data_IF_019591234502
#
_entry.id   IF_019591234502
#
_cell.length_a   1.000
_cell.length_b   1.000
_cell.length_c   1.000
_cell.angle_alpha   90.00
_cell.angle_beta   90.00
_cell.angle_gamma   90.00
#
_symmetry.space_group_name_H-M   'P 1'
#
loop_
_entity.id
_entity.type
_entity.pdbx_description
1 polymer ?
#
# COMPACT_ATOMS: atom_id res chain seq x y z
N UNK A 1 16.82 41.37 17.75
CA UNK A 1 17.27 40.52 18.81
C UNK A 1 16.22 39.72 19.44
N UNK A 2 16.05 38.51 18.71
CA UNK A 2 14.90 36.99 18.79
C UNK A 2 16.36 36.04 19.39
N UNK A 3 16.19 35.77 20.74
CA UNK A 3 16.94 34.44 21.10
C UNK A 3 16.24 33.47 20.43
N UNK A 4 17.00 32.38 19.87
CA UNK A 4 17.07 31.15 19.59
C UNK A 4 17.07 30.14 21.19
N UNK A 5 16.33 29.96 22.10
CA UNK A 5 16.32 28.52 22.98
C UNK A 5 16.98 27.29 22.29
N UNK A 6 18.08 26.84 21.93
CA UNK A 6 18.63 25.53 21.71
C UNK A 6 18.00 25.40 22.68
N UNK A 7 16.72 24.22 22.56
CA UNK A 7 16.14 23.33 23.15
C UNK A 7 16.99 21.78 23.13
N UNK A 8 17.82 21.36 24.42
CA UNK A 8 18.64 20.37 24.47
C UNK A 8 18.70 19.09 23.73
N UNK A 9 19.27 18.68 23.08
CA UNK A 9 19.09 17.53 22.13
C UNK A 9 19.49 16.22 23.24
N UNK A 10 20.39 16.50 23.81
CA UNK A 10 21.22 15.89 24.92
C UNK A 10 20.45 14.78 25.64
N UNK A 11 19.26 15.45 26.38
CA UNK A 11 18.73 14.92 27.57
C UNK A 11 17.41 14.03 27.30
N UNK A 12 17.56 13.67 25.60
CA UNK A 12 16.24 13.18 25.21
C UNK A 12 16.50 11.95 25.03
N UNK A 13 17.98 11.88 24.21
CA UNK A 13 18.25 10.43 23.90
C UNK A 13 18.50 9.69 24.45
N UNK A 14 18.62 9.74 25.66
CA UNK A 14 19.60 8.93 26.60
C UNK A 14 18.58 8.04 27.15
N UNK A 15 17.04 9.20 27.54
CA UNK A 15 16.06 8.50 27.97
C UNK A 15 15.08 7.66 27.73
N UNK A 16 15.83 7.92 26.00
CA UNK A 16 14.48 6.65 24.91
C UNK A 16 15.43 5.34 24.90
N UNK A 17 16.73 5.56 25.20
CA UNK A 17 17.39 4.17 24.77
C UNK A 17 17.06 3.01 25.59
N UNK A 18 16.37 3.51 26.88
CA UNK A 18 16.13 2.36 27.98
C UNK A 18 14.56 1.94 28.46
N UNK A 19 13.37 2.56 26.96
CA UNK A 19 12.45 2.16 27.10
C UNK A 19 12.08 0.77 25.93
N UNK A 20 10.81 0.20 26.90
CA UNK A 20 9.85 -0.53 25.75
C UNK A 20 9.19 0.02 24.63
N UNK A 21 9.69 -1.29 23.73
CA UNK A 21 9.40 -1.02 22.08
C UNK A 21 8.19 -0.25 21.83
N UNK A 22 6.66 -0.08 22.79
CA UNK A 22 5.67 0.21 22.66
C UNK A 22 5.92 1.79 23.00
N UNK A 23 6.55 2.41 23.81
CA UNK A 23 6.78 3.92 23.72
C UNK A 23 7.78 4.55 22.79
N UNK A 24 8.08 3.91 21.69
CA UNK A 24 8.99 4.54 20.69
C UNK A 24 7.82 4.55 19.63
N UNK A 25 6.70 3.45 19.27
CA UNK A 25 6.26 3.89 18.03
C UNK A 25 5.14 5.15 18.93
N UNK A 26 4.57 5.21 19.87
CA UNK A 26 3.83 6.29 20.31
C UNK A 26 4.47 7.55 20.09
N UNK A 27 5.61 8.07 20.67
CA UNK A 27 6.81 9.03 20.35
C UNK A 27 6.83 9.19 18.95
N UNK A 28 6.94 8.45 17.96
CA UNK A 28 7.20 8.20 16.47
C UNK A 28 5.67 8.99 16.15
N UNK A 29 4.68 8.40 16.14
CA UNK A 29 3.55 8.59 15.88
C UNK A 29 3.27 10.36 16.39
N UNK A 30 3.67 10.87 17.68
CA UNK A 30 3.44 12.21 18.24
C UNK A 30 4.74 13.00 17.57
N UNK A 31 5.73 12.44 17.14
CA UNK A 31 6.87 13.40 15.98
C UNK A 31 6.26 13.50 14.91
N UNK A 32 6.15 12.38 14.09
CA UNK A 32 5.43 12.85 12.57
C UNK A 32 4.45 14.12 12.94
N UNK A 33 3.50 14.11 13.87
CA UNK A 33 2.03 14.73 13.95
C UNK A 33 2.93 16.16 14.11
N UNK A 34 3.83 16.64 14.72
CA UNK A 34 4.56 17.80 14.56
C UNK A 34 5.32 18.28 13.43
N UNK A 35 6.43 17.33 12.84
CA UNK A 35 7.36 17.91 11.82
C UNK A 35 6.45 18.02 10.94
N UNK A 36 5.42 16.98 10.29
CA UNK A 36 4.45 17.23 9.58
C UNK A 36 3.23 18.45 9.39
N UNK A 37 3.28 18.97 10.40
CA UNK A 37 2.54 20.40 10.75
C UNK A 37 3.16 21.81 10.46
N UNK A 38 4.32 21.74 10.90
CA UNK A 38 5.57 22.28 10.53
C UNK A 38 5.93 23.32 9.12
N UNK A 39 5.35 21.93 8.43
CA UNK A 39 6.10 22.01 7.05
C UNK A 39 4.52 22.43 5.71
N UNK A 40 3.30 21.96 6.36
CA UNK A 40 2.30 22.08 5.60
C UNK A 40 1.27 23.52 5.96
N UNK A 41 2.00 24.32 6.27
CA UNK A 41 1.11 25.69 6.47
C UNK A 41 0.73 27.05 4.85
N UNK A 42 1.34 25.92 4.06
CA UNK A 42 0.74 26.99 2.85
C UNK A 42 -0.20 26.43 1.69
N UNK A 43 -1.10 25.65 1.79
CA UNK A 43 -1.55 24.95 0.44
C UNK A 43 -2.38 23.90 0.96
N UNK A 44 -3.46 23.34 1.66
CA UNK A 44 -4.20 22.62 1.80
C UNK A 44 -4.58 21.06 1.24
N UNK A 45 -4.66 20.19 1.44
CA UNK A 45 -5.22 18.98 1.39
C UNK A 45 -5.59 18.24 2.38
N UNK A 46 -6.56 17.33 2.23
CA UNK A 46 -6.65 16.68 3.92
C UNK A 46 -6.30 15.60 4.30
N UNK A 47 -5.59 15.11 5.21
CA UNK A 47 -5.71 14.15 6.46
C UNK A 47 -4.82 14.05 7.56
N UNK A 48 -4.90 14.58 8.41
CA UNK A 48 -4.52 14.33 10.08
C UNK A 48 -5.13 12.91 10.11
N UNK A 49 -5.88 12.61 9.68
CA UNK A 49 -6.54 11.44 10.00
C UNK A 49 -5.42 9.88 9.70
N UNK A 50 -4.82 10.03 9.02
CA UNK A 50 -4.00 8.44 8.43
C UNK A 50 -3.35 8.53 9.21
N UNK A 51 -2.60 9.42 10.69
CA UNK A 51 -1.75 8.84 10.72
C UNK A 51 -1.54 8.43 12.44
N UNK A 52 -2.87 8.89 12.99
CA UNK A 52 -3.32 8.83 14.73
C UNK A 52 -3.83 6.95 14.68
N UNK A 53 -3.59 6.69 14.10
CA UNK A 53 -4.26 4.92 14.18
C UNK A 53 -3.42 3.68 14.48
N UNK A 54 -2.58 4.10 14.02
CA UNK A 54 -1.47 3.18 14.81
C UNK A 54 -1.00 3.18 16.43
N UNK A 55 -1.25 4.10 16.92
CA UNK A 55 -1.30 4.13 17.93
C UNK A 55 -2.21 3.46 18.97
N UNK A 56 -3.77 3.92 18.62
CA UNK A 56 -5.22 3.30 19.11
C UNK A 56 -5.09 1.97 19.23
N UNK A 57 -4.21 1.42 17.57
CA UNK A 57 -4.33 -0.28 17.76
C UNK A 57 -4.18 -1.10 18.24
N UNK A 58 -2.79 -0.31 18.52
CA UNK A 58 -1.54 -0.92 19.33
C UNK A 58 -1.49 -1.32 20.60
N UNK A 59 -2.02 0.20 21.43
CA UNK A 59 -2.16 0.16 23.01
C UNK A 59 -3.33 -0.72 23.03
N UNK A 60 -4.67 -0.86 22.25
CA UNK A 60 -6.02 -1.17 23.15
C UNK A 60 -6.00 -2.52 23.83
N UNK A 61 -5.50 -3.52 23.70
CA UNK A 61 -4.68 -4.51 24.23
C UNK A 61 -3.28 -4.81 24.67
N UNK A 62 -2.99 -4.86 25.33
CA UNK A 62 -1.68 -5.23 26.75
C UNK A 62 -2.00 -7.04 25.91
N UNK A 63 -1.19 -7.31 24.53
CA UNK A 63 -1.29 -8.64 23.86
C UNK A 63 0.26 -8.92 24.36
N UNK A 64 0.76 -10.01 25.19
CA UNK A 64 2.03 -10.59 25.06
C UNK A 64 1.88 -11.70 24.05
N UNK A 65 3.00 -11.50 23.13
CA UNK A 65 3.41 -12.84 22.20
C UNK A 65 2.96 -14.20 21.75
N UNK A 66 2.50 -14.61 22.94
CA UNK A 66 1.51 -15.81 22.97
C UNK A 66 -0.03 -15.94 22.84
N UNK A 67 -0.24 -14.44 23.63
CA UNK A 67 -1.62 -14.05 23.20
C UNK A 67 -1.55 -13.82 21.69
N UNK A 68 -0.55 -12.80 21.15
CA UNK A 68 -0.68 -12.68 19.79
C UNK A 68 -1.09 -13.22 18.66
N UNK A 69 -0.01 -14.16 19.00
CA UNK A 69 -0.35 -15.38 17.99
C UNK A 69 -1.44 -16.20 18.35
N UNK A 70 -2.11 -16.42 19.07
CA UNK A 70 -3.11 -16.88 19.26
C UNK A 70 -4.43 -15.96 18.78
N UNK A 71 -4.01 -14.28 19.25
CA UNK A 71 -5.68 -13.74 18.85
C UNK A 71 -4.99 -14.00 17.33
N UNK A 72 -3.84 -13.65 16.60
CA UNK A 72 -4.13 -13.46 15.19
C UNK A 72 -4.93 -14.46 14.10
N UNK A 73 -4.36 -15.61 14.68
CA UNK A 73 -4.78 -16.91 14.41
C UNK A 73 -6.42 -17.16 14.37
N UNK A 74 -6.99 -16.71 15.41
CA UNK A 74 -8.62 -16.79 15.56
C UNK A 74 -9.03 -15.76 14.66
N UNK A 75 -8.47 -14.34 14.65
CA UNK A 75 -9.46 -13.60 13.87
C UNK A 75 -9.02 -13.63 12.47
N UNK A 76 -7.66 -14.15 12.10
CA UNK A 76 -7.71 -14.72 10.60
C UNK A 76 -8.51 -15.83 10.02
N UNK A 77 -8.54 -17.29 11.09
CA UNK A 77 -9.58 -18.12 10.88
C UNK A 77 -11.27 -17.54 10.64
N UNK A 78 -11.80 -16.53 11.82
CA UNK A 78 -12.77 -15.78 11.29
C UNK A 78 -13.17 -14.92 10.00
N UNK A 79 -11.91 -14.26 9.66
CA UNK A 79 -12.18 -13.00 8.59
C UNK A 79 -11.80 -14.84 6.98
N UNK A 80 -11.21 -15.60 7.30
CA UNK A 80 -11.43 -16.20 6.27
C UNK A 80 -12.56 -17.38 5.69
N UNK A 81 -13.56 -17.87 6.65
CA UNK A 81 -14.58 -18.12 6.44
C UNK A 81 -15.78 -17.04 6.15
N UNK A 82 -15.70 -15.39 5.77
CA UNK A 82 -16.44 -14.32 4.97
C UNK A 82 -16.16 -14.34 4.16
N UNK A 83 -14.69 -15.26 3.43
CA UNK A 83 -14.63 -15.14 1.93
C UNK A 83 -15.13 -16.02 0.90
N UNK A 84 -15.94 -15.40 0.30
CA UNK A 84 -16.66 -16.49 -0.91
C UNK A 84 -15.89 -16.09 -1.91
N UNK A 85 -15.09 -17.53 -2.32
CA UNK A 85 -14.34 -17.53 -3.51
C UNK A 85 -14.76 -16.83 -5.32
N UNK A 86 -16.38 -16.80 -4.85
CA UNK A 86 -16.99 -16.35 -6.04
C UNK A 86 -16.95 -14.86 -6.34
N UNK A 87 -16.70 -14.14 -5.08
CA UNK A 87 -17.16 -12.66 -5.22
C UNK A 87 -16.55 -11.82 -6.60
N UNK A 88 -16.09 -12.61 -7.53
CA UNK A 88 -15.43 -11.29 -8.87
C UNK A 88 -16.53 -12.19 -9.90
N UNK A 89 -17.03 -13.38 -9.74
CA UNK A 89 -17.82 -13.51 -10.44
C UNK A 89 -19.06 -12.52 -11.47
N UNK A 90 -19.62 -11.82 -10.26
CA UNK A 90 -20.07 -10.61 -10.92
C UNK A 90 -19.98 -9.28 -12.12
N UNK A 91 -18.24 -9.95 -11.63
CA UNK A 91 -16.92 -8.87 -12.06
C UNK A 91 -16.48 -9.04 -13.48
N UNK A 92 -16.18 -10.47 -13.38
CA UNK A 92 -15.36 -11.39 -14.15
C UNK A 92 -15.75 -10.43 -15.99
N UNK A 93 -16.89 -10.43 -16.69
CA UNK A 93 -16.97 -9.76 -17.60
C UNK A 93 -16.42 -8.37 -18.04
N UNK A 94 -16.50 -7.80 -17.10
CA UNK A 94 -15.59 -6.38 -17.22
C UNK A 94 -14.17 -6.57 -16.54
N UNK A 95 -13.96 -7.31 -16.04
CA UNK A 95 -12.11 -7.87 -15.51
C UNK A 95 -11.64 -8.20 -17.17
N UNK A 96 -12.46 -9.13 -17.54
CA UNK A 96 -11.70 -9.51 -19.22
C UNK A 96 -11.84 -8.29 -20.35
N UNK A 97 -12.67 -7.27 -20.23
CA UNK A 97 -12.39 -6.35 -20.66
C UNK A 97 -11.88 -5.22 -20.96
N UNK A 98 -11.39 -5.28 -19.53
CA UNK A 98 -10.19 -4.42 -18.80
C UNK A 98 -9.06 -5.16 -19.85
N UNK A 99 -8.97 -6.16 -19.76
CA UNK A 99 -7.76 -7.08 -19.91
C UNK A 99 -7.53 -6.84 -21.36
N UNK A 100 -8.53 -7.41 -22.30
CA UNK A 100 -8.40 -6.99 -23.79
C UNK A 100 -7.84 -5.37 -24.00
N UNK A 101 -8.68 -4.78 -23.18
CA UNK A 101 -8.62 -3.37 -23.70
C UNK A 101 -7.17 -3.23 -23.53
N UNK A 102 -6.44 -3.55 -22.23
CA UNK A 102 -5.07 -3.13 -21.61
C UNK A 102 -4.09 -4.03 -22.78
N UNK A 103 -4.04 -4.99 -23.17
CA UNK A 103 -3.52 -5.92 -24.07
C UNK A 103 -3.33 -5.43 -25.65
N UNK A 104 -4.86 -4.87 -26.11
CA UNK A 104 -4.60 -3.83 -27.06
C UNK A 104 -3.72 -2.47 -26.98
N UNK A 105 -3.55 -2.02 -25.70
CA UNK A 105 -2.63 -0.93 -25.96
C UNK A 105 -1.15 -1.31 -25.65
N UNK A 106 -1.09 -2.68 -25.23
CA UNK A 106 0.37 -2.98 -24.75
C UNK A 106 1.00 -3.25 -26.40
N UNK A 107 0.22 -3.53 -27.49
CA UNK A 107 0.74 -3.87 -29.16
C UNK A 107 1.20 -2.80 -29.81
N UNK A 108 1.64 -2.21 -29.21
CA UNK A 108 3.07 -1.11 -30.02
C UNK A 108 3.83 -1.88 -31.07
N UNK A 109 3.92 -1.37 -32.37
CA UNK A 109 4.65 -2.22 -33.17
C UNK A 109 6.46 -1.86 -33.29
N UNK A 110 6.36 -2.68 -31.59
CA UNK A 110 7.85 -2.83 -31.76
C UNK A 110 8.09 -3.71 -31.12
N UNK A 111 9.29 -4.54 -31.41
CA UNK A 111 9.58 -5.93 -30.87
C UNK A 111 9.68 -6.72 -29.20
N UNK A 112 9.27 -5.39 -28.79
CA UNK A 112 9.59 -5.41 -27.07
C UNK A 112 7.97 -5.98 -26.49
N UNK A 113 7.01 -5.41 -27.43
CA UNK A 113 5.89 -5.36 -27.08
C UNK A 113 5.12 -7.40 -26.28
N UNK A 114 5.25 -8.06 -27.04
CA UNK A 114 5.05 -9.30 -26.26
C UNK A 114 5.68 -9.85 -24.99
N UNK A 115 7.00 -9.16 -24.38
CA UNK A 115 7.59 -9.42 -23.10
C UNK A 115 6.55 -8.24 -22.20
N UNK A 116 6.41 -7.43 -22.70
CA UNK A 116 5.42 -5.97 -22.04
C UNK A 116 4.23 -6.88 -21.59
N UNK A 117 3.33 -7.86 -22.69
CA UNK A 117 2.23 -8.58 -22.50
C UNK A 117 1.92 -9.48 -21.79
N UNK A 118 2.99 -10.40 -21.79
CA UNK A 118 4.02 -11.65 -21.08
C UNK A 118 3.61 -10.88 -19.38
N UNK A 119 4.56 -9.92 -19.21
CA UNK A 119 4.85 -9.40 -18.28
C UNK A 119 3.45 -9.05 -17.84
N UNK A 120 2.33 -8.11 -17.96
CA UNK A 120 1.32 -8.00 -17.98
C UNK A 120 0.16 -9.09 -17.27
N UNK A 121 0.58 -10.22 -17.88
CA UNK A 121 -0.26 -11.56 -17.96
C UNK A 121 -0.01 -12.44 -16.36
N UNK A 122 1.78 -11.97 -16.37
CA UNK A 122 2.10 -12.92 -15.33
C UNK A 122 2.36 -12.07 -13.48
N UNK A 123 1.92 -10.95 -14.22
CA UNK A 123 1.93 -9.79 -12.58
C UNK A 123 0.72 -10.43 -11.80
N UNK A 124 1.43 -10.67 -10.45
CA UNK A 124 0.48 -11.43 -9.47
C UNK A 124 0.27 -10.96 -8.96
N UNK A 125 -0.26 -9.50 -8.79
CA UNK A 125 -1.61 -8.76 -8.33
C UNK A 125 -2.46 -7.99 -9.28
N UNK A 126 -2.51 -9.11 -10.21
CA UNK A 126 -3.51 -8.67 -11.16
C UNK A 126 -4.85 -8.59 -10.58
N UNK A 127 -5.58 -7.33 -11.00
CA UNK A 127 -6.95 -7.49 -10.81
C UNK A 127 -6.90 -6.73 -9.30
N UNK A 128 -6.70 -6.96 -8.00
CA UNK A 128 -6.73 -6.66 -7.24
C UNK A 128 -7.51 -5.55 -6.98
N UNK A 129 -6.43 -3.99 -7.61
CA UNK A 129 -7.17 -2.64 -7.61
C UNK A 129 -8.64 -2.74 -8.67
N UNK A 130 -8.46 -2.97 -9.82
CA UNK A 130 -9.74 -3.29 -10.88
C UNK A 130 -10.69 -4.00 -9.58
N UNK A 131 -10.82 -5.18 -9.30
CA UNK A 131 -11.97 -5.82 -8.63
C UNK A 131 -12.22 -5.13 -7.22
N UNK A 132 -11.68 -4.45 -6.08
CA UNK A 132 -12.23 -3.25 -5.57
C UNK A 132 -12.75 -2.40 -6.42
N UNK A 133 -12.15 -1.94 -7.60
CA UNK A 133 -13.00 -0.62 -8.09
C UNK A 133 -14.04 -1.25 -9.11
N UNK A 134 -14.86 -1.88 -9.03
CA UNK A 134 -15.50 -2.67 -9.81
C UNK A 134 -16.77 -3.32 -8.63
N UNK A 135 -16.06 -3.77 -7.96
CA UNK A 135 -17.07 -4.13 -6.62
C UNK A 135 -18.02 -3.01 -6.15
N UNK A 136 -16.70 -2.02 -5.66
CA UNK A 136 -17.52 -0.82 -5.14
C UNK A 136 -18.23 -0.20 -5.96
N UNK A 137 -18.11 0.01 -7.41
CA UNK A 137 -19.17 0.39 -8.25
C UNK A 137 -20.53 -0.70 -8.37
N UNK A 138 -20.11 -1.90 -8.54
CA UNK A 138 -21.53 -2.65 -7.74
C UNK A 138 -21.95 -2.53 -6.58
N UNK A 139 -21.28 -2.46 -5.19
CA UNK A 139 -21.91 -1.67 -4.20
C UNK A 139 -22.61 -0.57 -4.25
N UNK A 140 -22.33 0.36 -5.11
CA UNK A 140 -23.02 1.64 -5.19
C UNK A 140 -24.08 1.47 -6.20
N UNK A 141 -24.47 0.42 -6.85
CA UNK A 141 -25.18 0.26 -7.86
C UNK A 141 -25.09 -0.98 -9.39
N UNK A 142 -25.70 -0.19 -10.33
CA UNK A 142 -25.13 -0.67 -11.63
C UNK A 142 -23.58 0.00 -12.33
N UNK A 143 -22.91 -0.72 -12.82
CA UNK A 143 -21.58 -0.56 -12.88
C UNK A 143 -21.46 0.22 -14.83
N UNK A 144 -20.95 1.74 -14.30
CA UNK A 144 -21.19 2.33 -15.74
C UNK A 144 -19.48 2.17 -16.29
N UNK A 145 -19.90 2.59 -17.77
CA UNK A 145 -19.00 2.42 -18.74
C UNK A 145 -17.58 3.38 -18.36
N UNK A 146 -18.01 4.18 -17.62
CA UNK A 146 -17.02 5.61 -17.22
C UNK A 146 -16.26 4.72 -15.38
N UNK A 147 -16.81 4.08 -15.00
CA UNK A 147 -16.42 4.01 -13.90
C UNK A 147 -15.40 2.70 -13.90
N UNK A 148 -15.58 1.54 -15.11
CA UNK A 148 -15.15 0.44 -16.15
C UNK A 148 -13.16 1.44 -16.75
N UNK A 149 -14.10 2.79 -17.37
CA UNK A 149 -12.84 3.27 -17.57
C UNK A 149 -11.66 4.00 -17.12
N UNK A 150 -12.40 4.22 -15.67
CA UNK A 150 -11.91 4.85 -14.95
C UNK A 150 -10.51 3.38 -14.48
N UNK A 151 -11.43 2.94 -14.15
CA UNK A 151 -10.81 1.51 -13.51
C UNK A 151 -9.50 0.97 -14.46
N UNK A 152 -9.68 0.80 -15.51
CA UNK A 152 -8.67 0.47 -16.71
C UNK A 152 -7.59 1.46 -16.45
N UNK A 153 -7.96 2.86 -16.19
CA UNK A 153 -6.61 3.90 -16.39
C UNK A 153 -5.95 3.84 -14.86
N UNK A 154 -6.48 3.17 -13.35
CA UNK A 154 -5.79 3.54 -12.70
C UNK A 154 -4.83 1.96 -12.86
N UNK A 155 -5.13 0.97 -13.41
CA UNK A 155 -4.87 -0.65 -13.52
C UNK A 155 -3.38 0.00 -14.67
N UNK A 156 -3.85 0.97 -15.54
CA UNK A 156 -3.03 1.18 -16.45
C UNK A 156 -1.68 1.89 -15.81
N UNK A 157 -1.96 2.51 -15.03
CA UNK A 157 -0.83 4.03 -14.08
C UNK A 157 -0.51 2.45 -12.89
N UNK A 158 -1.05 1.89 -12.16
CA UNK A 158 -0.18 0.62 -11.45
C UNK A 158 0.77 0.00 -12.20
N UNK A 159 0.45 -0.75 -13.07
CA UNK A 159 1.56 -1.67 -14.19
C UNK A 159 2.77 -0.51 -14.94
N UNK A 160 2.38 0.57 -14.86
CA UNK A 160 3.33 1.62 -15.22
C UNK A 160 4.26 1.64 -14.17
N UNK A 161 3.87 2.05 -12.94
CA UNK A 161 4.96 2.24 -11.91
C UNK A 161 5.10 1.20 -11.35
N UNK A 162 4.53 0.17 -11.56
CA UNK A 162 5.60 -1.68 -11.21
C UNK A 162 6.27 -1.98 -12.09
N UNK A 163 6.45 -1.45 -13.65
CA UNK A 163 7.72 -1.97 -14.27
C UNK A 163 8.70 -0.35 -13.60
N UNK A 164 8.35 0.49 -13.23
CA UNK A 164 9.85 1.79 -12.93
C UNK A 164 9.89 1.49 -11.79
N UNK A 165 9.48 0.15 -10.75
CA UNK A 165 9.44 0.21 -9.79
C UNK A 165 10.35 -1.06 -9.87
N UNK A 166 10.56 -1.79 -10.70
CA UNK A 166 11.91 -3.22 -11.03
C UNK A 166 13.33 -2.69 -11.63
N UNK A 167 13.42 -1.16 -11.81
CA UNK A 167 14.92 -0.43 -12.22
C UNK A 167 15.44 -0.20 -10.53
N UNK A 168 14.58 -0.29 -9.90
CA UNK A 168 14.98 0.75 -8.72
C UNK A 168 15.10 -0.80 -7.14
N UNK A 169 14.58 -1.76 -7.79
CA UNK A 169 14.38 -3.71 -6.64
C UNK A 169 16.08 -3.60 -7.02
N UNK A 170 16.95 -3.52 -6.26
CA UNK A 170 18.58 -3.62 -6.24
C UNK A 170 19.10 -5.23 -4.99
N UNK A 171 17.98 -5.76 -4.90
CA UNK A 171 17.74 -6.76 -3.98
C UNK A 171 17.76 -8.27 -4.68
N UNK A 172 17.29 -8.30 -5.48
CA UNK A 172 16.96 -9.85 -6.46
C UNK A 172 17.67 -9.78 -7.89
N UNK A 173 17.71 -10.75 -8.25
CA UNK A 173 17.92 -11.20 -10.03
C UNK A 173 17.35 -10.11 -10.39
N UNK A 174 18.01 -9.66 -11.78
CA UNK A 174 17.35 -8.68 -12.62
C UNK A 174 16.22 -9.68 -13.27
N UNK A 175 14.52 -8.85 -13.13
CA UNK A 175 13.45 -9.86 -13.39
C UNK A 175 14.02 -9.33 -15.03
N UNK A 176 13.41 -10.77 -15.57
CA UNK A 176 13.12 -11.56 -17.04
C UNK A 176 12.62 -10.02 -17.88
N UNK A 177 12.08 -9.52 -16.89
CA UNK A 177 11.46 -8.03 -18.06
C UNK A 177 12.71 -7.19 -18.26
N UNK A 178 13.57 -6.88 -16.75
CA UNK A 178 14.66 -6.39 -17.45
C UNK A 178 15.68 -6.27 -17.97
N UNK A 179 15.63 -7.67 -17.84
CA UNK A 179 17.20 -8.31 -18.63
C UNK A 179 17.32 -8.23 -20.29
N UNK A 180 15.47 -7.91 -20.18
CA UNK A 180 15.07 -7.82 -21.69
C UNK A 180 15.02 -6.39 -22.27
N UNK A 181 14.95 -5.51 -21.81
CA UNK A 181 14.36 -4.42 -21.92
C UNK A 181 15.40 -3.25 -21.28
N UNK A 182 16.71 -3.81 -20.11
CA UNK A 182 17.36 -2.67 -19.90
C UNK A 182 16.52 -1.72 -18.98
N UNK A 183 17.36 -0.58 -18.40
CA UNK A 183 16.67 0.64 -17.99
C UNK A 183 16.29 1.59 -18.51
N UNK A 184 16.56 2.02 -19.77
CA UNK A 184 15.42 3.01 -20.30
C UNK A 184 14.61 2.16 -21.14
N UNK A 185 14.38 0.85 -21.90
CA UNK A 185 13.48 0.26 -22.09
C UNK A 185 11.81 0.37 -20.81
N UNK A 186 12.64 -0.32 -19.82
CA UNK A 186 11.74 0.26 -18.70
C UNK A 186 11.26 1.42 -18.12
N UNK A 187 12.07 2.58 -18.48
CA UNK A 187 11.66 3.67 -18.44
C UNK A 187 10.80 4.20 -19.12
N UNK A 188 11.12 3.69 -20.55
CA UNK A 188 9.76 3.86 -21.51
C UNK A 188 8.74 3.45 -21.43
N UNK A 189 8.49 2.17 -20.98
CA UNK A 189 7.76 0.87 -21.11
C UNK A 189 6.38 1.72 -19.90
N UNK A 190 7.39 2.17 -18.64
CA UNK A 190 6.36 2.93 -17.62
C UNK A 190 5.49 4.10 -18.03
N UNK A 191 6.47 4.80 -18.92
CA UNK A 191 5.82 6.38 -19.32
C UNK A 191 4.88 5.87 -20.20
N UNK A 192 5.07 5.01 -21.10
CA UNK A 192 4.35 4.93 -22.13
C UNK A 192 2.60 4.37 -21.45
N UNK A 193 2.83 3.57 -20.36
CA UNK A 193 1.42 3.14 -19.65
C UNK A 193 0.71 4.44 -18.82
N UNK A 194 1.74 4.66 -18.43
CA UNK A 194 1.21 6.26 -17.75
C UNK A 194 0.39 7.16 -18.50
N UNK A 195 1.22 7.20 -19.90
CA UNK A 195 0.33 7.88 -20.82
C UNK A 195 -1.06 6.95 -21.43
N UNK A 196 -0.77 6.21 -21.67
CA UNK A 196 -2.14 5.35 -21.86
C UNK A 196 -3.11 5.57 -20.62
N UNK A 197 -2.68 5.66 -19.56
CA UNK A 197 -3.95 5.75 -18.32
C UNK A 197 -4.33 7.40 -18.45
N UNK A 198 -3.68 8.24 -18.75
CA UNK A 198 -3.54 9.82 -19.02
C UNK A 198 -4.89 9.79 -19.65
N UNK A 199 -4.73 8.77 -21.61
CA UNK A 199 -5.58 9.30 -21.68
C UNK A 199 -6.55 8.67 -21.87
N UNK A 200 -7.48 7.32 -21.43
CA UNK A 200 -8.21 6.88 -20.82
C UNK A 200 -9.01 7.78 -19.74
N UNK A 201 -8.54 8.50 -19.27
CA UNK A 201 -8.75 9.21 -18.04
C UNK A 201 -9.56 10.30 -18.85
N UNK A 202 -8.75 11.27 -19.81
CA UNK A 202 -8.99 12.07 -20.12
C UNK A 202 -10.28 11.89 -21.73
N UNK A 203 -10.25 10.47 -21.58
CA UNK A 203 -11.66 10.10 -22.39
C UNK A 203 -13.12 9.91 -21.39
N UNK A 204 -13.17 10.12 -20.52
CA UNK A 204 -13.89 10.19 -19.48
C UNK A 204 -15.11 11.82 -19.63
N UNK A 205 -13.85 12.65 -19.58
CA UNK A 205 -14.56 14.03 -19.50
C UNK A 205 -14.64 14.62 -18.66
N UNK A 206 -13.97 14.42 -17.61
CA UNK A 206 -14.15 15.07 -16.10
C UNK A 206 -12.66 15.52 -15.90
N UNK A 207 -12.53 16.82 -14.78
CA UNK A 207 -11.19 17.63 -14.76
C UNK A 207 -10.98 16.91 -12.90
N UNK A 208 -12.44 16.13 -12.14
CA UNK A 208 -11.88 15.82 -11.10
C UNK A 208 -11.51 14.40 -10.99
N UNK A 209 -11.57 13.52 -11.99
CA UNK A 209 -10.85 12.07 -12.03
C UNK A 209 -9.51 12.47 -12.91
N UNK A 210 -9.39 13.37 -13.62
CA UNK A 210 -7.27 14.00 -14.27
C UNK A 210 -6.87 13.91 -12.98
N UNK A 211 -7.59 15.20 -12.19
CA UNK A 211 -6.79 15.54 -10.68
C UNK A 211 -6.66 14.65 -10.07
N UNK A 212 -7.15 13.53 -9.86
CA UNK A 212 -7.16 12.39 -9.15
C UNK A 212 -6.33 11.05 -9.27
N UNK A 213 -6.47 10.80 -10.66
CA UNK A 213 -5.21 10.06 -11.60
C UNK A 213 -3.87 10.59 -11.11
N UNK A 214 -3.91 11.92 -11.16
CA UNK A 214 -2.44 12.65 -11.29
C UNK A 214 -2.10 12.47 -9.89
N UNK A 215 -3.24 12.82 -8.79
CA UNK A 215 -2.85 12.97 -7.20
C UNK A 215 -2.11 11.18 -7.27
N UNK A 216 -2.88 10.20 -8.09
CA UNK A 216 -2.17 8.85 -7.40
C UNK A 216 -1.10 8.53 -7.66
N UNK A 217 -0.88 9.23 -9.17
CA UNK A 217 0.92 8.91 -9.76
C UNK A 217 1.50 9.99 -8.81
N UNK A 218 1.33 11.50 -8.41
CA UNK A 218 1.87 11.69 -7.64
C UNK A 218 2.44 11.06 -6.47
N UNK A 219 1.45 10.27 -5.88
CA UNK A 219 1.35 9.64 -4.75
C UNK A 219 2.64 8.46 -4.73
N UNK A 220 2.01 7.39 -5.72
CA UNK A 220 3.17 6.26 -6.21
C UNK A 220 4.35 6.77 -6.00
N UNK A 221 4.79 7.65 -6.82
CA UNK A 221 6.38 8.56 -7.06
C UNK A 221 6.84 9.11 -5.56
N UNK A 222 5.88 9.40 -4.75
CA UNK A 222 6.39 10.48 -3.66
C UNK A 222 6.86 8.48 -2.56
N UNK A 223 5.95 8.42 -2.60
CA UNK A 223 6.34 6.64 -2.01
C UNK A 223 7.89 6.22 -2.11
N UNK A 224 7.72 5.99 -3.93
CA UNK A 224 8.95 5.77 -4.45
C UNK A 224 10.75 6.62 -3.73
N UNK A 225 10.20 7.61 -3.77
CA UNK A 225 11.19 8.96 -3.57
C UNK A 225 11.32 8.45 -1.51
N UNK A 226 10.34 8.30 -0.91
CA UNK A 226 11.03 8.10 0.83
C UNK A 226 11.40 6.62 1.04
N UNK A 227 10.96 5.68 0.15
CA UNK A 227 11.79 4.56 0.16
C UNK A 227 13.08 4.57 -0.09
N UNK A 228 13.66 5.94 -1.15
CA UNK A 228 15.30 5.93 -1.58
C UNK A 228 15.91 6.83 -0.17
N UNK A 229 15.12 7.62 0.91
CA UNK A 229 16.01 8.25 1.38
C UNK A 229 16.43 7.53 2.61
N UNK A 230 17.62 7.54 2.79
CA UNK A 230 18.46 6.82 3.84
C UNK A 230 18.04 7.40 5.24
N UNK A 231 16.78 6.97 5.94
CA UNK A 231 16.23 7.23 7.03
C UNK A 231 17.05 6.83 8.30
N UNK A 232 16.77 7.32 9.57
CA UNK A 232 17.11 6.56 10.33
C UNK A 232 15.48 5.70 10.76
N UNK A 233 16.66 4.35 11.60
CA UNK A 233 14.93 3.50 11.81
C UNK A 233 14.19 4.45 12.96
N UNK A 234 14.06 5.34 13.58
CA UNK A 234 13.15 5.62 14.08
C UNK A 234 12.47 6.63 13.44
N UNK A 235 13.27 7.04 12.19
CA UNK A 235 12.44 7.99 11.46
C UNK A 235 11.52 6.82 10.12
N UNK A 236 12.25 5.94 10.08
CA UNK A 236 11.34 5.23 8.99
C UNK A 236 10.33 4.18 9.86
N UNK A 237 10.20 3.94 11.14
CA UNK A 237 8.91 3.43 11.38
C UNK A 237 7.95 4.45 11.73
N UNK A 238 8.34 6.04 11.89
CA UNK A 238 7.31 6.77 11.51
C UNK A 238 6.50 6.89 10.36
N UNK A 239 7.68 7.11 9.36
CA UNK A 239 7.30 7.09 7.93
C UNK A 239 6.67 5.68 7.18
N UNK A 240 6.59 4.53 7.95
CA UNK A 240 6.04 3.32 7.87
C UNK A 240 4.57 3.36 7.07
N UNK A 241 3.57 4.11 7.84
CA UNK A 241 2.29 4.47 7.16
C UNK A 241 2.29 5.08 6.15
N UNK A 242 2.95 6.27 6.11
CA UNK A 242 2.84 7.59 5.18
C UNK A 242 3.37 6.48 3.81
N UNK A 243 4.79 5.53 3.99
CA UNK A 243 5.26 5.22 3.06
C UNK A 243 4.07 4.04 2.20
N UNK A 244 3.86 3.27 3.04
CA UNK A 244 2.45 2.18 3.01
C UNK A 244 1.62 3.00 2.45
N UNK A 245 0.86 3.49 2.61
CA UNK A 245 -0.45 4.82 2.10
C UNK A 245 -0.30 4.88 0.63
N UNK A 246 1.13 5.79 0.45
CA UNK A 246 1.37 6.65 -0.43
C UNK A 246 1.68 5.43 -1.78
N UNK A 247 2.95 4.48 -1.19
CA UNK A 247 3.32 3.90 -2.84
C UNK A 247 2.04 2.67 -3.20
N UNK A 248 1.01 2.35 -1.86
CA UNK A 248 -0.05 1.33 -1.87
C UNK A 248 -1.16 1.73 -1.97
N UNK A 249 -1.69 2.09 -0.46
CA UNK A 249 -3.17 2.17 -0.26
C UNK A 249 -3.77 3.65 -1.09
N UNK A 250 -2.91 4.91 -1.30
CA UNK A 250 -3.09 5.32 -2.27
C UNK A 250 -4.06 5.58 -3.70
N UNK A 251 -3.85 4.39 -4.29
CA UNK A 251 -4.46 3.90 -5.22
C UNK A 251 -5.92 3.46 -5.14
N UNK A 252 -5.82 2.28 -3.72
CA UNK A 252 -7.06 2.07 -3.36
C UNK A 252 -8.18 2.96 -3.50
N UNK A 253 -7.84 3.95 -2.61
CA UNK A 253 -8.24 4.67 -1.78
C UNK A 253 -8.70 6.23 -2.97
N UNK A 254 -8.13 6.65 -3.62
CA UNK A 254 -8.28 7.64 -4.95
C UNK A 254 -9.06 6.68 -5.85
N UNK A 255 -8.49 5.30 -6.03
CA UNK A 255 -9.69 4.57 -7.18
C UNK A 255 -10.63 4.45 -6.71
N UNK A 256 -11.58 4.24 -5.22
CA UNK A 256 -12.52 3.81 -5.04
C UNK A 256 -13.43 5.51 -4.99
N UNK A 257 -12.79 6.24 -4.26
CA UNK A 257 -13.42 7.37 -4.33
C UNK A 257 -13.95 8.19 -6.19
N UNK A 258 -12.55 7.54 -6.92
CA UNK A 258 -13.50 8.37 -8.22
C UNK A 258 -14.45 7.54 -8.79
N UNK A 259 -14.42 6.54 -7.98
CA UNK A 259 -16.16 5.20 -8.53
C UNK A 259 -16.87 5.55 -8.03
N UNK A 260 -16.96 6.27 -6.67
CA UNK A 260 -18.14 6.90 -5.74
C UNK A 260 -18.78 8.35 -7.00
N UNK A 261 -17.46 8.71 -6.92
CA UNK A 261 -17.89 10.06 -7.89
C UNK A 261 -18.56 9.45 -9.26
N UNK A 262 -18.17 8.56 -10.02
CA UNK A 262 -18.99 8.71 -10.95
C UNK A 262 -20.36 7.82 -10.80
N UNK A 263 -20.40 7.45 -9.60
CA UNK A 263 -21.94 6.84 -9.17
C UNK A 263 -22.88 8.13 -7.86
N UNK A 264 -22.34 9.70 -8.31
CA UNK A 264 -22.49 10.00 -7.11
C UNK A 264 -23.18 9.58 -6.02
N UNK A 265 -22.42 8.91 -5.49
CA UNK A 265 -22.06 8.51 -4.40
C UNK A 265 -21.50 8.77 -3.42
N UNK A 266 -21.23 8.61 -2.01
CA UNK A 266 -20.33 8.51 -1.07
C UNK A 266 -19.43 8.98 -1.13
N UNK A 267 -18.49 9.49 -1.49
CA UNK A 267 -16.78 9.49 -2.03
C UNK A 267 -15.71 9.19 -1.05
N UNK A 268 -16.49 10.34 0.63
CA UNK A 268 -15.49 9.65 1.62
C UNK A 268 -15.22 8.12 2.47
N UNK A 269 -16.47 7.67 2.30
CA UNK A 269 -16.52 6.24 2.78
C UNK A 269 -16.26 5.29 1.92
N UNK A 270 -16.27 5.49 0.37
CA UNK A 270 -15.41 4.78 -0.56
C UNK A 270 -13.83 4.69 -0.27
N UNK A 271 -13.41 6.05 -0.55
CA UNK A 271 -12.30 6.38 -0.18
C UNK A 271 -11.59 5.98 0.95
N UNK A 272 -12.24 5.76 2.20
CA UNK A 272 -12.06 4.77 3.80
C UNK A 272 -11.99 3.88 3.37
N UNK A 273 -12.73 3.09 2.92
CA UNK A 273 -12.32 1.43 2.31
C UNK A 273 -11.55 1.20 1.67
N UNK A 274 -11.15 1.91 0.79
CA UNK A 274 -9.91 1.83 -0.27
C UNK A 274 -8.57 2.03 0.32
N UNK A 275 -8.86 3.24 1.28
CA UNK A 275 -7.73 3.20 2.25
C UNK A 275 -7.36 2.15 3.15
N UNK A 276 -7.93 1.66 3.98
CA UNK A 276 -7.69 0.24 4.51
C UNK A 276 -7.63 -1.03 4.03
N UNK A 277 -8.53 -1.16 2.94
CA UNK A 277 -8.22 -2.33 1.74
C UNK A 277 -6.71 -2.36 1.60
N UNK A 278 -6.22 -1.12 0.98
CA UNK A 278 -4.65 -0.78 0.65
C UNK A 278 -3.70 -0.78 1.51
N UNK A 279 -3.89 -0.22 2.15
CA UNK A 279 -3.04 -0.17 3.61
C UNK A 279 -2.85 -2.07 4.31
N UNK A 280 -3.98 -2.59 4.46
CA UNK A 280 -3.65 -3.94 4.49
C UNK A 280 -2.85 -4.63 3.19
N UNK A 281 -3.35 -4.64 2.51
CA UNK A 281 -2.44 -5.08 1.48
C UNK A 281 -0.85 -5.15 1.23
N UNK A 282 -0.55 -3.53 1.79
CA UNK A 282 0.84 -3.25 1.72
C UNK A 282 1.33 -3.72 2.68
N UNK A 283 0.73 -3.94 3.82
CA UNK A 283 1.24 -4.97 4.99
C UNK A 283 1.53 -6.54 5.09
N UNK A 284 0.06 -6.88 4.24
CA UNK A 284 0.16 -8.59 4.16
C UNK A 284 1.75 -8.39 2.61
N UNK A 285 2.17 -7.54 1.71
CA UNK A 285 3.24 -7.66 0.64
C UNK A 285 4.38 -7.59 1.20
N UNK A 286 4.18 -7.00 2.40
CA UNK A 286 5.61 -7.14 3.44
C UNK A 286 5.94 -8.60 3.87
N UNK A 287 4.77 -8.82 4.63
CA UNK A 287 4.95 -10.53 5.13
C UNK A 287 5.11 -11.30 4.32
N UNK A 288 4.54 -11.30 2.83
CA UNK A 288 4.90 -12.30 2.05
C UNK A 288 6.29 -12.15 1.63
N UNK A 289 6.43 -10.71 1.19
CA UNK A 289 8.12 -10.77 1.07
C UNK A 289 9.40 -11.27 1.98
N UNK A 290 9.04 -11.02 2.83
CA UNK A 290 9.61 -11.53 4.14
C UNK A 290 9.73 -13.15 3.99
N UNK A 291 8.75 -13.62 4.28
CA UNK A 291 8.37 -15.45 4.79
C UNK A 291 9.13 -16.03 3.40
N UNK A 292 8.98 -15.18 2.00
CA UNK A 292 9.91 -15.51 0.81
C UNK A 292 11.48 -15.58 0.65
N UNK A 293 12.11 -14.75 2.00
CA UNK A 293 13.18 -14.76 1.74
C UNK A 293 13.79 -13.22 1.74
N UNK A 294 13.29 -12.72 1.20
CA UNK A 294 13.32 -11.01 0.70
C UNK A 294 13.42 -9.98 1.93
N UNK A 295 14.53 -9.49 2.19
CA UNK A 295 14.45 -8.72 3.52
C UNK A 295 14.44 -7.69 2.86
N UNK A 296 13.72 -6.39 3.31
CA UNK A 296 13.53 -5.29 3.11
C UNK A 296 13.96 -4.56 4.29
N UNK A 297 14.40 -3.36 4.52
CA UNK A 297 14.39 -2.47 5.41
C UNK A 297 13.57 -1.57 5.45
N UNK A 298 12.69 -1.07 4.88
CA UNK A 298 11.12 -0.41 4.81
C UNK A 298 10.47 -1.46 4.93
N UNK A 299 10.40 -2.41 5.45
CA UNK A 299 9.27 -3.44 5.59
C UNK A 299 8.26 -3.00 7.19
N UNK A 300 7.17 -3.64 7.77
CA UNK A 300 7.01 -3.54 8.77
C UNK A 300 7.42 -4.41 9.64
N UNK A 301 7.93 -6.10 9.12
CA UNK A 301 8.45 -6.80 10.48
C UNK A 301 9.88 -6.40 10.56
N UNK A 302 10.83 -5.68 9.93
CA UNK A 302 11.81 -5.37 9.74
C UNK A 302 12.25 -4.28 10.35
N UNK A 303 11.22 -2.93 10.39
CA UNK A 303 11.04 -1.65 11.04
C UNK A 303 10.62 -2.15 12.62
N UNK A 304 9.46 -2.91 12.52
CA UNK A 304 9.40 -3.16 14.32
C UNK A 304 10.39 -3.87 14.91
N UNK A 305 11.27 -4.75 14.51
CA UNK A 305 12.29 -5.52 14.81
C UNK A 305 13.58 -4.09 14.80
N UNK A 306 13.57 -3.73 14.01
CA UNK A 306 14.52 -2.28 14.66
C UNK A 306 14.36 -1.21 15.62
N UNK A 307 13.25 -1.52 15.70
CA UNK A 307 12.73 -0.68 16.74
C UNK A 307 13.15 -1.62 18.35
N UNK A 308 13.07 -1.79 18.45
CA UNK A 308 13.77 -3.24 19.78
C UNK A 308 15.34 -3.38 19.42
N UNK A 309 15.89 -3.57 18.10
CA UNK A 309 17.34 -3.86 18.47
C UNK A 309 17.87 -2.46 17.04
N UNK A 310 18.42 -1.58 17.59
CA UNK A 310 18.73 -0.64 16.99
C UNK A 310 20.33 -1.09 16.06
N UNK A 311 20.98 -2.08 15.79
CA UNK A 311 22.05 -2.53 14.86
C UNK A 311 21.11 -3.30 13.76
N UNK A 312 19.90 -3.17 13.66
CA UNK A 312 19.45 -3.73 11.90
C UNK A 312 19.82 -3.23 10.73
N UNK A 313 20.01 -1.85 10.64
CA UNK A 313 20.18 -1.30 9.61
C UNK A 313 21.76 -1.66 9.44
N UNK A 314 22.96 -1.64 10.22
CA UNK A 314 23.99 -1.94 9.72
C UNK A 314 24.26 -3.69 9.13
N UNK A 315 23.40 -4.65 10.27
CA UNK A 315 23.11 -5.99 9.65
C UNK A 315 22.61 -6.42 7.92
N UNK A 316 21.81 -5.16 7.67
CA UNK A 316 21.13 -4.98 6.29
C UNK A 316 22.04 -4.73 5.47
N UNK A 317 22.86 -3.45 5.53
CA UNK A 317 23.73 -2.80 4.70
C UNK A 317 25.38 -4.32 4.65
N UNK A 318 25.51 -4.73 5.72
CA UNK A 318 26.72 -6.04 5.75
C UNK A 318 26.32 -7.29 5.12
N UNK A 319 24.78 -6.84 4.71
CA UNK A 319 24.13 -8.28 4.16
C UNK A 319 24.55 -9.48 4.92
N UNK A 320 23.92 -9.81 6.48
CA UNK A 320 23.94 -10.36 7.21
C UNK A 320 22.27 -10.90 7.50
N UNK A 321 21.77 -11.28 6.52
CA UNK A 321 20.11 -11.76 6.38
C UNK A 321 19.93 -12.50 7.63
N UNK A 322 20.80 -13.01 8.03
CA UNK A 322 20.57 -14.36 8.97
C UNK A 322 20.14 -14.01 10.35
N UNK A 323 20.93 -13.29 10.67
CA UNK A 323 20.81 -12.21 11.83
C UNK A 323 19.61 -11.41 11.69
N UNK A 324 19.59 -10.81 10.68
CA UNK A 324 18.30 -9.64 10.97
C UNK A 324 17.01 -10.86 10.87
N UNK A 325 17.23 -11.93 10.29
CA UNK A 325 16.01 -12.91 10.47
C UNK A 325 15.90 -13.30 12.18
N UNK A 326 16.76 -13.30 12.75
CA UNK A 326 16.87 -14.11 14.58
C UNK A 326 16.40 -12.62 15.01
N UNK A 327 16.57 -11.43 14.82
CA UNK A 327 16.03 -10.36 15.72
C UNK A 327 14.69 -10.12 15.00
N UNK A 328 14.18 -10.19 13.74
CA UNK A 328 12.53 -10.13 14.11
C UNK A 328 11.93 -11.58 13.83
N UNK A 329 12.56 -12.59 14.59
CA UNK A 329 11.20 -13.59 15.18
C UNK A 329 11.91 -12.62 16.71
N UNK A 330 12.74 -12.68 17.09
CA UNK A 330 13.27 -12.54 18.78
C UNK A 330 11.83 -11.45 19.14
N UNK A 331 11.87 -9.81 18.14
CA UNK A 331 10.71 -8.88 18.38
C UNK A 331 9.39 -9.29 18.03
N UNK A 332 9.18 -10.57 17.63
CA UNK A 332 7.69 -11.43 16.90
C UNK A 332 7.40 -10.24 15.88
N UNK A 333 8.23 -9.45 14.80
CA UNK A 333 7.60 -8.27 13.81
C UNK A 333 6.77 -9.15 12.76
N UNK A 334 7.00 -9.86 12.61
CA UNK A 334 5.97 -11.33 11.66
C UNK A 334 4.09 -11.19 12.39
N UNK A 335 3.99 -11.62 13.76
CA UNK A 335 3.20 -11.26 14.72
C UNK A 335 2.43 -9.82 14.33
N UNK A 336 3.45 -8.83 14.79
CA UNK A 336 2.53 -7.93 15.03
C UNK A 336 2.38 -6.83 13.60
N UNK A 337 3.25 -7.56 12.52
CA UNK A 337 2.57 -7.24 11.00
C UNK A 337 1.21 -7.70 10.85
N UNK A 338 0.61 -9.11 11.11
CA UNK A 338 -0.31 -9.78 10.96
C UNK A 338 -1.28 -8.78 11.56
N UNK A 339 -1.22 -8.69 13.07
CA UNK A 339 -2.18 -7.56 13.67
C UNK A 339 -1.94 -6.36 13.34
N UNK A 340 -1.21 -5.14 12.32
CA UNK A 340 -1.86 -4.34 11.38
C UNK A 340 -2.66 -5.11 10.61
N UNK A 341 -2.24 -6.00 9.95
CA UNK A 341 -3.25 -5.89 9.05
C UNK A 341 -4.44 -6.57 9.03
N UNK A 342 -5.15 -7.28 9.86
CA UNK A 342 -5.89 -7.62 10.60
C UNK A 342 -7.00 -6.33 10.87
N UNK A 343 -6.11 -5.48 11.27
CA UNK A 343 -7.25 -4.09 12.01
C UNK A 343 -7.60 -3.31 10.96
N UNK A 344 -6.82 -3.51 9.58
CA UNK A 344 -6.72 -2.78 8.03
C UNK A 344 -8.00 -3.65 7.84
N UNK A 345 -7.86 -5.24 7.54
CA UNK A 345 -9.08 -5.52 6.98
C UNK A 345 -10.39 -5.61 7.71
N UNK A 346 -10.31 -5.26 9.35
CA UNK A 346 -11.52 -5.27 9.55
C UNK A 346 -12.28 -3.86 9.73
N UNK A 347 -11.19 -3.04 9.99
CA UNK A 347 -11.75 -1.51 9.64
C UNK A 347 -12.48 -1.24 7.78
N UNK A 348 -11.75 -2.04 6.94
CA UNK A 348 -12.30 -2.23 5.47
C UNK A 348 -13.72 -3.04 5.46
N UNK A 349 -13.79 -3.69 6.32
CA UNK A 349 -15.31 -4.71 6.42
C UNK A 349 -16.08 -4.07 6.97
N UNK A 350 -15.82 -3.14 8.46
CA UNK A 350 -16.50 -2.08 8.93
C UNK A 350 -17.24 -1.48 7.92
N UNK A 351 -16.54 -0.57 7.11
CA UNK A 351 -16.58 0.36 5.69
C UNK A 351 -17.63 -0.05 4.77
N UNK A 352 -17.12 -1.27 4.32
CA UNK A 352 -17.97 -2.00 3.48
C UNK A 352 -19.31 -1.82 3.71
N UNK A 353 -19.85 -2.83 5.13
CA UNK A 353 -20.96 -3.23 5.55
C UNK A 353 -21.79 -2.01 5.41
N UNK A 354 -21.35 -0.79 5.04
CA UNK A 354 -22.38 0.50 5.19
C UNK A 354 -22.64 1.18 4.02
N UNK A 355 -22.46 -0.05 2.87
CA UNK A 355 -22.76 0.42 1.13
C UNK A 355 -23.98 -0.62 0.85
N UNK A 356 -24.92 -0.67 0.00
CA UNK A 356 -25.86 -1.12 0.13
C UNK A 356 -26.20 -2.62 -0.73
N UNK A 357 -25.02 -3.11 -1.21
CA UNK A 357 -24.74 -4.55 -1.44
C UNK A 357 -23.32 -4.37 -1.11
N UNK A 358 -22.89 -4.70 0.41
CA UNK A 358 -21.54 -5.40 0.85
C UNK A 358 -20.93 -6.24 0.38
N UNK A 359 -21.63 -7.22 0.05
CA UNK A 359 -21.45 -9.22 -0.21
C UNK A 359 -19.85 -9.41 -0.60
N UNK A 360 -19.91 -8.53 -1.63
CA UNK A 360 -18.86 -8.96 -2.48
C UNK A 360 -17.41 -8.05 -2.02
N UNK A 361 -17.84 -7.13 -1.94
CA UNK A 361 -16.86 -5.72 -0.83
C UNK A 361 -15.69 -7.13 0.60
N UNK A 362 -17.00 -7.19 0.82
CA UNK A 362 -16.29 -7.85 2.32
C UNK A 362 -15.67 -9.41 1.96
N UNK A 363 -16.20 -10.11 0.76
CA UNK A 363 -15.64 -10.79 0.46
C UNK A 363 -14.16 -11.03 -0.25
N UNK A 364 -13.99 -10.14 -1.14
CA UNK A 364 -12.99 -9.65 -1.44
C UNK A 364 -11.96 -8.96 -0.49
N UNK A 365 -12.14 -8.50 0.38
CA UNK A 365 -11.16 -7.80 1.96
C UNK A 365 -10.89 -8.88 3.07
N UNK A 366 -11.70 -9.94 2.80
CA UNK A 366 -11.59 -10.55 4.04
C UNK A 366 -10.80 -11.87 3.47
N UNK A 367 -10.91 -11.96 1.84
CA UNK A 367 -10.05 -12.96 1.33
C UNK A 367 -8.53 -12.43 0.90
N UNK A 368 -8.10 -11.37 1.51
CA UNK A 368 -6.86 -10.67 1.73
C UNK A 368 -6.60 -11.83 3.00
N UNK A 369 -6.88 -11.99 4.06
CA UNK A 369 -6.47 -13.23 5.43
C UNK A 369 -6.20 -14.12 4.32
N UNK A 370 -6.29 -14.63 3.67
CA UNK A 370 -6.03 -16.45 2.70
C UNK A 370 -4.24 -15.71 2.60
N UNK A 371 -3.69 -14.77 2.20
CA UNK A 371 -2.02 -14.69 2.88
C UNK A 371 -0.91 -14.25 3.65
N UNK A 372 -2.21 -14.21 4.75
CA UNK A 372 -1.20 -14.16 6.29
C UNK A 372 -1.39 -15.46 6.93
#
# INVERSE_FOLDING_TARGET
MLRWKTICWASFTTACMQRTPEKLLGLASAYAERQIFHHFANGHYPDAGIFIFSDKCLRKNPINDSQLDKYCKDKISALQEMANPTFRDAIKSHLSSIDASISKMLKIDIKATDIVTKFFDAYGTKHIHASAMLLMAQALGEISTKQIIFTQAIELAHFGSSIHSKIMDTSTEASWLHMFLGDNGMILGGDYMISNASIQCCRINSLPLIQLLCLIIQNISKGSILSLKGETVSQALINYCALCFYKTASIMANGCQGIAYLGNSDMKRSYDYGKHLGMALGVVGDIKDYLNGKIRYNSFPVLFAAGAHTNISELIENKQENLVKELVADANGVGWAKKLAIHHIEAAIETAKLFEDPKDLVSLTASIANSL
#
